data_IF_178554599755
#
_entry.id   IF_178554599755
#
_cell.length_a   1.000
_cell.length_b   1.000
_cell.length_c   1.000
_cell.angle_alpha   90.00
_cell.angle_beta   90.00
_cell.angle_gamma   90.00
#
_symmetry.space_group_name_H-M   'P 1'
#
loop_
_entity.id
_entity.type
_entity.pdbx_description
1 polymer ?
#
# COMPACT_ATOMS: atom_id res chain seq x y z
N UNK A 1 -11.10 -0.03 -17.00
CA UNK A 1 -10.99 -1.43 -16.57
C UNK A 1 -10.15 -1.02 -15.09
N UNK A 2 -9.22 -0.41 -14.92
CA UNK A 2 -8.77 -0.58 -13.36
C UNK A 2 -9.93 0.06 -12.85
N UNK A 3 -10.54 1.36 -12.48
CA UNK A 3 -11.80 1.41 -12.07
C UNK A 3 -13.71 0.71 -11.70
N UNK A 4 -13.73 -0.46 -13.04
CA UNK A 4 -14.47 -0.76 -13.20
C UNK A 4 -14.44 -2.17 -12.38
N UNK A 5 -12.99 -2.87 -12.63
CA UNK A 5 -13.04 -3.84 -11.71
C UNK A 5 -12.52 -3.78 -9.94
N UNK A 6 -12.04 -2.65 -9.67
CA UNK A 6 -12.07 -2.35 -8.47
C UNK A 6 -13.52 -1.88 -7.54
N UNK A 7 -14.34 -1.61 -8.76
CA UNK A 7 -15.63 -1.69 -8.42
C UNK A 7 -16.49 -2.94 -8.05
N UNK A 8 -15.79 -3.84 -8.81
CA UNK A 8 -17.09 -5.31 -8.28
C UNK A 8 -15.78 -5.96 -7.11
N UNK A 9 -14.82 -5.59 -6.82
CA UNK A 9 -13.76 -5.96 -6.19
C UNK A 9 -12.44 -5.55 -4.94
N UNK A 10 -12.66 -5.75 -4.27
CA UNK A 10 -11.24 -5.26 -3.06
C UNK A 10 -10.15 -5.94 -3.32
N UNK A 11 -9.37 -4.46 -3.43
CA UNK A 11 -8.08 -5.32 -3.50
C UNK A 11 -6.96 -4.37 -2.35
N UNK A 12 -5.77 -5.42 -2.24
CA UNK A 12 -5.09 -4.90 -0.75
C UNK A 12 -3.86 -4.56 -1.15
N UNK A 13 -3.40 -3.51 -0.35
CA UNK A 13 -1.64 -2.91 -0.65
C UNK A 13 -0.91 -4.02 0.08
N UNK A 14 -0.21 -4.87 -0.77
CA UNK A 14 1.04 -5.98 -0.33
C UNK A 14 2.39 -5.13 -0.05
N UNK A 15 2.60 -4.26 -1.17
CA UNK A 15 4.02 -3.89 -0.83
C UNK A 15 4.13 -2.56 -1.85
N UNK A 16 4.71 -1.76 -1.14
CA UNK A 16 5.14 -0.20 -1.55
C UNK A 16 7.02 -0.16 -1.60
N UNK A 17 7.60 0.38 -2.77
CA UNK A 17 8.60 0.51 -2.47
C UNK A 17 9.29 1.95 -2.43
N UNK A 18 8.60 3.00 -2.15
CA UNK A 18 8.83 3.98 -1.69
C UNK A 18 7.92 5.26 -0.70
N UNK A 19 8.34 6.01 0.41
CA UNK A 19 7.55 6.94 1.52
C UNK A 19 6.99 5.69 1.86
N UNK A 20 7.31 4.73 3.18
CA UNK A 20 6.90 4.27 4.00
C UNK A 20 5.80 4.47 4.74
N UNK A 21 4.72 3.79 4.70
CA UNK A 21 3.52 4.12 5.80
C UNK A 21 3.67 3.36 6.82
N UNK A 22 4.47 4.47 7.77
CA UNK A 22 4.49 3.83 9.01
C UNK A 22 3.03 4.27 9.89
N UNK A 23 3.00 3.75 10.72
CA UNK A 23 1.27 3.55 12.04
C UNK A 23 0.75 3.34 11.05
N UNK A 24 0.15 2.39 9.67
CA UNK A 24 -1.05 1.71 8.96
C UNK A 24 -0.33 0.06 8.56
N UNK A 25 -1.25 -0.13 8.45
CA UNK A 25 -1.42 -1.48 7.80
C UNK A 25 -2.74 -2.08 7.43
N UNK A 26 -2.87 -2.99 6.76
CA UNK A 26 -3.73 -3.74 5.89
C UNK A 26 -4.69 -3.04 5.38
N UNK A 27 -3.99 -1.98 4.29
CA UNK A 27 -4.15 -1.12 3.50
C UNK A 27 -5.38 -1.99 2.41
N UNK A 28 -6.67 -1.76 2.31
CA UNK A 28 -7.43 -2.32 1.12
C UNK A 28 -8.40 -1.02 0.69
N UNK A 29 -8.80 -1.68 -0.61
CA UNK A 29 -9.36 -0.12 -1.57
C UNK A 29 -10.37 -0.87 -2.48
N UNK A 30 -11.19 -0.87 -1.91
CA UNK A 30 -12.63 -0.69 -3.04
C UNK A 30 -13.12 0.32 -3.58
N UNK A 31 -13.70 0.28 -4.97
CA UNK A 31 -14.19 1.29 -5.76
C UNK A 31 -15.57 1.97 -6.01
N UNK A 32 -16.48 2.64 -6.39
CA UNK A 32 -17.90 2.84 -6.58
C UNK A 32 -17.76 3.89 -7.79
N UNK A 33 -18.37 3.20 -9.07
CA UNK A 33 -18.20 4.24 -9.74
C UNK A 33 -19.39 5.46 -9.84
N UNK A 34 -18.95 6.68 -9.91
CA UNK A 34 -19.92 7.85 -9.88
C UNK A 34 -20.27 8.10 -11.27
N UNK A 35 -19.32 8.17 -12.06
CA UNK A 35 -19.84 8.64 -13.44
C UNK A 35 -18.76 7.86 -14.56
N UNK A 36 -19.99 6.62 -15.31
CA UNK A 36 -19.13 6.34 -16.09
C UNK A 36 -18.32 6.92 -17.29
N UNK A 37 -19.16 7.96 -17.81
CA UNK A 37 -19.24 9.29 -19.09
C UNK A 37 -17.85 9.46 -18.56
N UNK A 38 -17.45 10.02 -17.58
CA UNK A 38 -16.34 11.34 -17.01
C UNK A 38 -15.38 10.55 -16.24
N UNK A 39 -15.47 8.93 -16.47
CA UNK A 39 -15.11 8.23 -16.01
C UNK A 39 -14.30 8.25 -14.17
N UNK A 40 -15.29 8.62 -13.72
CA UNK A 40 -14.95 9.10 -11.84
C UNK A 40 -15.60 7.80 -11.18
N UNK A 41 -14.68 7.28 -10.23
CA UNK A 41 -15.49 6.57 -9.24
C UNK A 41 -14.66 7.77 -7.74
N UNK A 42 -15.75 6.80 -6.28
CA UNK A 42 -15.32 7.07 -5.34
C UNK A 42 -14.57 5.75 -5.01
N UNK A 43 -13.21 6.29 -4.52
CA UNK A 43 -12.55 5.14 -3.78
C UNK A 43 -12.72 4.81 -2.31
N UNK A 44 -13.41 3.90 -1.59
CA UNK A 44 -13.50 3.71 -0.08
C UNK A 44 -11.89 2.85 -0.02
N UNK A 45 -11.07 3.65 0.85
CA UNK A 45 -9.77 3.19 1.31
C UNK A 45 -9.87 2.60 2.98
N UNK A 46 -9.69 0.89 3.40
CA UNK A 46 -10.22 0.92 4.36
C UNK A 46 -8.40 0.68 5.09
N UNK A 47 -8.41 1.11 6.24
CA UNK A 47 -6.35 0.39 6.73
C UNK A 47 -6.76 0.43 8.31
N UNK A 48 -5.98 -0.48 8.80
CA UNK A 48 -5.71 -0.54 10.39
C UNK A 48 -4.63 0.35 10.54
N UNK A 49 -4.74 1.20 11.98
CA UNK A 49 -3.82 2.43 12.50
C UNK A 49 -3.83 1.48 13.51
N UNK A 50 -2.61 1.60 13.71
CA UNK A 50 -1.50 0.55 14.71
C UNK A 50 -1.77 1.18 16.11
N UNK A 51 -1.54 2.19 15.88
CA UNK A 51 -1.26 3.14 17.46
C UNK A 51 -2.74 2.92 18.44
N UNK A 52 -3.97 3.18 16.80
CA UNK A 52 -5.36 3.43 17.93
C UNK A 52 -5.80 1.86 17.88
N UNK A 53 -5.40 0.64 17.43
CA UNK A 53 -5.46 -0.42 17.18
C UNK A 53 -6.63 -0.79 16.18
N UNK A 54 -7.32 0.24 15.93
CA UNK A 54 -8.71 -0.07 14.94
C UNK A 54 -8.55 0.31 13.23
N UNK A 55 -9.91 -0.38 12.95
CA UNK A 55 -10.14 -0.16 11.29
C UNK A 55 -10.30 1.31 11.19
N UNK A 56 -10.08 2.14 9.99
CA UNK A 56 -10.61 2.91 9.81
C UNK A 56 -10.87 3.24 8.22
N UNK A 57 -11.39 4.44 7.65
CA UNK A 57 -11.47 4.30 6.60
C UNK A 57 -11.89 5.99 5.86
N UNK A 58 -11.64 5.87 4.70
CA UNK A 58 -11.58 7.40 3.97
C UNK A 58 -12.06 6.76 2.81
N UNK A 59 -12.73 7.98 2.00
CA UNK A 59 -13.12 8.11 0.74
C UNK A 59 -12.47 9.13 -0.06
N UNK A 60 -11.80 8.80 -1.50
CA UNK A 60 -11.21 9.83 -2.01
C UNK A 60 -12.09 9.95 -3.54
N UNK A 61 -12.43 10.95 -4.39
CA UNK A 61 -12.58 10.43 -5.55
C UNK A 61 -11.29 10.54 -6.40
N UNK A 62 -11.84 9.52 -7.40
CA UNK A 62 -11.03 9.47 -8.78
C UNK A 62 -11.34 9.69 -9.79
N UNK A 63 -10.17 9.76 -11.13
CA UNK A 63 -11.15 9.45 -12.26
C UNK A 63 -9.71 9.32 -12.91
N UNK A 64 -10.34 7.99 -13.83
CA UNK A 64 -9.29 7.56 -14.98
C UNK A 64 -9.03 8.82 -16.00
N UNK A 65 -7.94 8.92 -16.06
CA UNK A 65 -7.23 9.91 -17.77
C UNK A 65 -6.17 8.81 -18.09
N UNK A 66 -5.88 9.49 -19.33
CA UNK A 66 -4.96 9.07 -20.59
C UNK A 66 -4.06 9.95 -20.33
N UNK A 67 -2.65 9.65 -21.05
CA UNK A 67 -1.59 10.30 -21.48
C UNK A 67 -1.35 10.93 -22.54
N UNK A 68 -0.96 11.76 -23.21
CA UNK A 68 -0.73 11.83 -24.47
C UNK A 68 -0.04 10.39 -25.18
N UNK A 69 -0.38 9.98 -26.72
CA UNK A 69 -0.32 8.77 -27.42
C UNK A 69 -0.26 7.68 -26.82
N UNK A 70 -1.20 7.59 -25.66
CA UNK A 70 -1.72 6.35 -24.84
C UNK A 70 -3.25 5.96 -25.77
N UNK A 71 -3.91 5.32 -26.10
CA UNK A 71 -4.82 4.44 -26.54
C UNK A 71 -5.96 4.56 -25.24
N UNK A 72 -6.18 4.05 -24.63
CA UNK A 72 -6.39 3.77 -23.03
C UNK A 72 -6.05 4.93 -22.08
N UNK A 73 -7.11 5.24 -21.05
CA UNK A 73 -6.74 5.26 -19.53
C UNK A 73 -6.06 4.59 -18.61
N UNK A 74 -4.58 5.41 -18.60
CA UNK A 74 -3.65 4.97 -17.60
C UNK A 74 -2.89 5.55 -16.74
N UNK A 75 -3.88 6.51 -16.38
CA UNK A 75 -3.36 7.37 -15.48
C UNK A 75 -4.70 7.51 -14.00
N UNK A 76 -4.92 7.49 -12.89
CA UNK A 76 -5.72 7.38 -11.88
C UNK A 76 -5.09 8.72 -10.74
N UNK A 77 -6.21 10.06 -11.62
CA UNK A 77 -6.43 11.07 -10.51
C UNK A 77 -6.73 10.80 -9.28
N UNK A 78 -6.74 10.66 -8.04
CA UNK A 78 -7.18 10.79 -6.64
C UNK A 78 -7.14 12.76 -6.15
N UNK A 79 -8.43 13.20 -6.23
CA UNK A 79 -8.93 13.90 -5.40
C UNK A 79 -7.93 14.29 -4.18
N UNK A 80 -7.42 14.96 -3.40
CA UNK A 80 -6.74 15.48 -2.11
C UNK A 80 -7.65 16.72 -1.85
N UNK A 81 -8.22 18.19 -2.70
CA UNK A 81 -9.34 19.07 -2.08
C UNK A 81 -9.59 19.69 -3.38
N UNK A 82 -11.05 20.06 -3.11
CA UNK A 82 -12.13 20.78 -4.31
C UNK A 82 -12.27 20.31 -5.57
N UNK A 83 -12.22 20.49 -6.53
CA UNK A 83 -12.89 20.09 -7.20
C UNK A 83 -11.90 18.88 -8.45
N UNK A 84 -12.06 17.78 -8.94
CA UNK A 84 -11.28 16.85 -9.33
C UNK A 84 -10.98 17.32 -10.77
N UNK A 85 -10.02 17.62 -11.37
CA UNK A 85 -8.96 18.48 -12.38
C UNK A 85 -9.34 16.97 -13.33
N UNK A 86 -9.75 17.77 -14.96
CA UNK A 86 -10.17 16.75 -15.90
C UNK A 86 -8.54 16.68 -17.28
N UNK A 87 -7.81 17.83 -16.28
CA UNK A 87 -6.75 17.73 -17.18
C UNK A 87 -5.78 16.81 -18.06
N UNK A 88 -5.32 17.15 -19.35
CA UNK A 88 -4.67 15.67 -19.58
C UNK A 88 -3.52 15.63 -18.50
N UNK A 89 -3.01 14.59 -18.03
CA UNK A 89 -1.83 14.30 -17.23
C UNK A 89 -0.52 14.45 -18.14
N UNK A 90 0.59 15.48 -17.69
CA UNK A 90 1.74 15.60 -18.54
C UNK A 90 2.83 14.61 -17.39
N UNK A 91 3.02 13.37 -17.54
CA UNK A 91 4.05 12.82 -17.48
C UNK A 91 5.52 13.61 -16.50
N UNK A 92 5.60 13.56 -15.42
CA UNK A 92 6.83 14.29 -14.94
C UNK A 92 8.49 14.02 -15.67
N UNK A 93 8.78 13.58 -16.66
CA UNK A 93 9.42 12.85 -17.29
C UNK A 93 10.57 12.14 -16.75
N UNK A 94 10.91 11.38 -17.59
CA UNK A 94 12.50 10.12 -16.84
C UNK A 94 13.19 10.37 -15.56
N UNK A 95 13.64 11.61 -15.73
CA UNK A 95 14.66 12.39 -14.60
C UNK A 95 13.91 12.92 -13.16
N UNK A 96 12.49 13.22 -13.15
CA UNK A 96 11.93 13.38 -12.01
C UNK A 96 12.02 12.50 -10.62
N UNK A 97 12.14 10.89 -11.51
CA UNK A 97 12.30 10.13 -10.78
C UNK A 97 13.18 8.92 -10.11
N UNK A 98 14.39 9.62 -10.71
CA UNK A 98 15.99 9.24 -10.37
C UNK A 98 16.00 10.52 -8.98
N UNK A 99 16.47 9.63 -7.94
CA UNK A 99 17.04 10.79 -6.85
C UNK A 99 18.30 11.15 -6.96
N UNK A 100 19.12 10.12 -7.64
CA UNK A 100 20.30 10.72 -7.88
C UNK A 100 21.09 10.72 -9.48
N UNK A 101 20.96 11.52 -10.23
CA UNK A 101 22.13 11.63 -11.55
C UNK A 101 22.92 12.35 -11.24
N UNK A 102 24.31 11.61 -11.56
CA UNK A 102 25.58 11.61 -11.60
C UNK A 102 26.13 13.09 -11.98
N UNK A 103 25.29 13.50 -12.96
CA UNK A 103 25.58 14.10 -14.06
C UNK A 103 25.23 15.93 -13.78
N UNK A 104 23.57 16.00 -12.78
CA UNK A 104 23.43 17.43 -12.48
C UNK A 104 22.90 17.77 -11.29
N UNK A 105 23.63 18.85 -10.72
CA UNK A 105 23.73 19.26 -9.31
C UNK A 105 22.12 20.48 -9.50
N UNK A 106 21.33 19.82 -10.20
CA UNK A 106 19.98 20.53 -9.88
C UNK A 106 19.22 19.87 -9.20
N UNK A 107 18.86 20.32 -8.38
CA UNK A 107 17.47 20.16 -7.27
C UNK A 107 16.26 19.84 -8.16
N UNK A 108 15.70 19.02 -7.71
CA UNK A 108 14.05 18.86 -8.04
C UNK A 108 13.50 19.92 -8.48
N UNK A 109 13.07 20.33 -9.77
CA UNK A 109 13.26 21.10 -10.65
C UNK A 109 11.90 21.67 -10.96
N UNK A 110 10.43 21.08 -9.94
CA UNK A 110 9.46 22.08 -9.18
C UNK A 110 9.35 21.94 -7.70
N UNK A 111 9.55 22.97 -7.10
CA UNK A 111 9.47 23.01 -5.74
C UNK A 111 8.33 22.12 -5.25
N UNK A 112 8.66 20.87 -5.05
CA UNK A 112 7.29 20.21 -3.96
C UNK A 112 6.91 21.63 -3.51
N UNK A 113 5.47 21.62 -3.04
CA UNK A 113 5.01 22.60 -1.87
C UNK A 113 5.59 22.29 -0.53
N UNK A 114 6.49 23.24 -0.41
CA UNK A 114 6.76 23.54 1.14
C UNK A 114 5.32 23.14 1.87
N UNK A 115 5.87 21.97 2.74
CA UNK A 115 3.99 21.71 3.44
C UNK A 115 4.20 23.09 4.08
N UNK A 116 3.07 23.77 3.86
CA UNK A 116 2.47 24.92 5.16
C UNK A 116 1.37 23.55 5.81
N UNK A 117 2.67 23.06 6.90
CA UNK A 117 1.86 22.27 7.86
C UNK A 117 1.38 23.34 8.68
N UNK A 118 -0.11 23.78 8.23
CA UNK A 118 -1.00 23.71 8.94
C UNK A 118 -1.44 22.31 9.50
N UNK A 119 -0.67 21.98 10.48
CA UNK A 119 -0.74 20.31 11.08
C UNK A 119 -2.21 20.22 12.10
N UNK A 120 -2.57 19.84 11.06
CA UNK A 120 -4.16 19.43 11.62
C UNK A 120 -3.60 17.45 11.61
N UNK A 121 -4.15 16.92 12.69
CA UNK A 121 -4.15 15.21 12.99
C UNK A 121 -3.20 14.46 11.55
N UNK A 122 -2.37 13.94 11.99
CA UNK A 122 -1.94 12.98 11.58
C UNK A 122 -2.37 11.83 10.47
N UNK A 123 -2.91 12.77 9.24
CA UNK A 123 -4.10 12.43 7.66
C UNK A 123 -3.21 11.05 7.55
N UNK A 124 -4.08 9.72 7.54
CA UNK A 124 -3.45 8.47 6.63
C UNK A 124 -3.30 8.89 4.83
N UNK A 125 -3.96 10.25 4.75
CA UNK A 125 -3.72 10.64 3.44
C UNK A 125 -2.28 11.07 3.05
N UNK A 126 -1.57 11.59 3.88
CA UNK A 126 -0.37 12.13 3.96
C UNK A 126 1.02 11.14 4.46
N UNK A 127 0.37 9.72 4.92
CA UNK A 127 1.14 8.58 4.88
C UNK A 127 1.25 7.96 3.02
N UNK A 128 -0.26 8.28 2.23
CA UNK A 128 -0.56 7.26 1.12
C UNK A 128 0.34 8.27 0.08
N UNK A 129 0.48 9.52 0.39
CA UNK A 129 0.94 10.40 -0.12
C UNK A 129 1.72 11.48 0.29
N UNK A 130 2.59 11.04 0.55
CA UNK A 130 3.76 11.49 1.84
C UNK A 130 4.16 13.09 0.73
N UNK A 131 4.19 13.45 -1.01
CA UNK A 131 4.80 13.87 -1.39
C UNK A 131 3.61 14.87 -2.48
N UNK A 132 2.93 16.27 -2.02
CA UNK A 132 1.88 16.58 -2.61
C UNK A 132 2.35 17.09 -4.47
N UNK A 133 2.56 16.93 -5.43
CA UNK A 133 2.90 17.24 -6.53
C UNK A 133 1.38 18.66 -6.90
N UNK A 134 0.55 18.71 -6.18
CA UNK A 134 -0.53 19.45 -6.35
C UNK A 134 -1.48 18.91 -5.22
N UNK A 135 -1.97 21.07 -4.40
CA UNK A 135 -2.47 20.65 -3.22
C UNK A 135 -3.77 20.21 -3.61
N UNK A 136 -4.13 19.81 -4.87
CA UNK A 136 -6.26 19.79 -5.27
C UNK A 136 -5.70 17.97 -5.82
N UNK A 137 -4.94 17.13 -5.97
CA UNK A 137 -4.56 16.17 -6.89
C UNK A 137 -3.39 15.55 -6.93
N UNK A 138 -3.37 14.02 -6.73
CA UNK A 138 -1.91 13.05 -6.90
C UNK A 138 -2.70 12.40 -8.12
N UNK A 139 -1.47 12.33 -9.00
CA UNK A 139 -2.09 11.63 -10.07
C UNK A 139 -0.96 10.07 -10.40
N UNK A 140 -1.52 9.35 -10.11
CA UNK A 140 -1.39 7.63 -10.30
C UNK A 140 -1.10 6.65 -11.46
N UNK A 141 0.21 6.32 -12.05
CA UNK A 141 0.31 5.75 -13.33
C UNK A 141 0.36 4.63 -13.24
N UNK A 142 -0.76 3.38 -14.27
CA UNK A 142 -0.67 2.06 -14.33
C UNK A 142 0.23 1.63 -14.80
N UNK A 143 1.48 0.87 -14.33
CA UNK A 143 2.82 0.01 -14.81
C UNK A 143 2.06 -1.25 -15.59
N UNK A 144 1.11 -1.42 -14.72
CA UNK A 144 0.76 -2.91 -15.08
C UNK A 144 -0.48 -3.46 -14.37
N UNK A 145 -1.29 -3.82 -15.10
CA UNK A 145 -2.90 -4.30 -15.22
C UNK A 145 -3.12 -5.68 -15.34
N UNK A 146 -3.78 -6.29 -14.33
CA UNK A 146 -4.69 -7.93 -14.63
C UNK A 146 -5.90 -7.68 -13.21
N UNK A 147 -6.20 -8.83 -14.04
CA UNK A 147 -7.75 -8.69 -12.77
C UNK A 147 -7.44 -9.20 -11.72
N UNK A 148 -6.33 -10.17 -11.37
CA UNK A 148 -5.61 -10.34 -10.29
C UNK A 148 -4.52 -9.44 -9.30
N UNK A 149 -4.25 -8.61 -10.25
CA UNK A 149 -3.36 -7.61 -9.26
C UNK A 149 -3.06 -5.91 -10.12
N UNK A 150 -2.96 -4.83 -9.12
CA UNK A 150 -2.33 -3.30 -10.49
C UNK A 150 -1.03 -3.33 -9.50
N UNK A 151 -0.07 -2.46 -10.43
CA UNK A 151 1.01 -1.98 -9.77
C UNK A 151 0.76 -0.54 -10.83
N UNK A 152 1.12 0.26 -9.52
CA UNK A 152 0.93 1.58 -9.67
C UNK A 152 1.84 2.81 -9.33
N UNK A 153 2.35 3.68 -10.27
CA UNK A 153 3.89 4.18 -10.00
C UNK A 153 2.86 5.50 -9.51
N UNK A 154 3.20 6.35 -8.30
CA UNK A 154 3.32 7.45 -7.93
C UNK A 154 4.41 8.50 -8.00
N UNK A 155 4.55 9.96 -8.29
CA UNK A 155 5.18 10.55 -8.07
C UNK A 155 5.16 11.26 -6.37
N UNK A 156 3.92 10.76 -6.14
CA UNK A 156 3.59 11.02 -4.83
C UNK A 156 4.22 10.01 -3.39
N UNK A 157 4.58 8.94 -4.00
CA UNK A 157 5.19 8.24 -2.73
C UNK A 157 6.56 8.31 -3.47
N UNK A 158 7.16 9.49 -4.10
CA UNK A 158 8.39 9.53 -4.07
C UNK A 158 9.17 8.78 -5.51
N UNK A 159 8.05 8.55 -6.48
CA UNK A 159 8.57 8.08 -7.66
C UNK A 159 8.35 6.26 -7.49
N UNK A 160 7.91 6.11 -6.20
CA UNK A 160 7.79 4.46 -6.08
C UNK A 160 7.01 3.87 -6.70
N UNK A 161 6.61 2.63 -6.55
CA UNK A 161 5.02 1.47 -6.85
C UNK A 161 4.27 1.01 -5.62
N UNK A 162 2.70 1.18 -6.16
CA UNK A 162 2.54 0.18 -5.23
C UNK A 162 1.62 -1.46 -5.81
N UNK A 163 2.33 -2.33 -5.35
CA UNK A 163 1.42 -4.04 -5.42
C UNK A 163 0.16 -3.51 -5.07
N UNK A 164 -0.82 -3.63 -5.70
CA UNK A 164 -2.36 -4.14 -5.04
C UNK A 164 -2.78 -5.62 -5.69
N UNK A 165 -2.97 -6.29 -4.68
CA UNK A 165 -3.55 -7.86 -5.34
C UNK A 165 -5.12 -8.08 -5.08
N UNK A 166 -6.09 -8.79 -5.55
CA UNK A 166 -7.18 -9.08 -5.34
C UNK A 166 -7.57 -9.92 -4.40
N UNK A 167 -8.63 -9.39 -2.99
CA UNK A 167 -8.82 -10.16 -2.27
C UNK A 167 -8.99 -11.61 -2.35
N UNK A 168 -9.61 -12.06 -3.32
CA UNK A 168 -10.02 -13.51 -3.78
C UNK A 168 -8.67 -14.19 -3.82
N UNK A 169 -7.49 -13.74 -4.40
CA UNK A 169 -5.90 -14.19 -4.35
C UNK A 169 -5.47 -14.23 -3.48
N UNK A 170 -5.54 -13.65 -2.77
CA UNK A 170 -4.72 -12.70 -0.89
C UNK A 170 -5.64 -14.22 -0.02
N UNK A 171 -6.96 -14.42 -0.26
CA UNK A 171 -7.91 -14.89 0.43
C UNK A 171 -7.61 -16.54 0.23
N UNK A 172 -7.14 -16.72 -0.99
CA UNK A 172 -7.05 -18.04 -0.96
C UNK A 172 -5.05 -18.25 -0.54
N UNK A 173 -4.23 -17.69 -0.74
CA UNK A 173 -3.02 -17.82 -0.47
C UNK A 173 -3.26 -18.22 1.15
N UNK A 174 -4.07 -16.97 2.10
CA UNK A 174 -4.27 -17.52 3.54
C UNK A 174 -4.70 -18.46 3.96
N UNK A 175 -5.96 -19.51 2.94
CA UNK A 175 -7.05 -20.25 3.27
C UNK A 175 -5.64 -21.49 3.47
N UNK A 176 -5.08 -21.71 2.26
CA UNK A 176 -4.16 -22.41 1.91
C UNK A 176 -3.08 -22.76 3.06
N UNK A 177 -2.64 -21.53 3.82
CA UNK A 177 -1.49 -21.48 4.61
C UNK A 177 -1.98 -21.87 6.14
N UNK A 178 -3.51 -21.57 6.62
CA UNK A 178 -4.13 -21.60 7.73
C UNK A 178 -3.02 -22.13 8.74
N UNK A 179 -2.70 -23.53 8.81
CA UNK A 179 -1.87 -23.97 10.06
C UNK A 179 -0.55 -23.72 9.99
N UNK A 180 0.10 -23.27 8.54
CA UNK A 180 1.22 -22.89 8.37
C UNK A 180 1.35 -21.44 8.95
N UNK A 181 1.18 -20.68 8.76
CA UNK A 181 0.82 -19.47 9.62
C UNK A 181 1.18 -19.23 11.42
N UNK A 182 0.08 -20.09 11.78
CA UNK A 182 -0.11 -20.52 12.92
C UNK A 182 1.09 -21.12 13.61
N UNK A 183 1.61 -22.10 13.09
CA UNK A 183 3.08 -23.07 13.50
C UNK A 183 4.28 -21.60 13.46
N UNK A 184 4.17 -21.12 12.29
CA UNK A 184 5.59 -20.12 12.28
C UNK A 184 5.29 -18.65 13.19
N UNK A 185 4.09 -18.42 13.53
CA UNK A 185 3.75 -17.88 14.45
C UNK A 185 4.48 -17.96 15.90
N UNK A 186 4.12 -19.72 16.14
CA UNK A 186 4.31 -20.19 17.68
C UNK A 186 5.70 -20.12 18.02
N UNK A 187 6.66 -20.61 16.72
CA UNK A 187 8.28 -21.12 16.16
C UNK A 187 8.59 -19.52 16.54
N UNK A 188 8.79 -18.31 16.07
CA UNK A 188 9.03 -16.84 15.69
C UNK A 188 8.60 -16.29 17.19
N UNK A 189 7.89 -16.84 18.08
CA UNK A 189 7.41 -16.63 19.46
C UNK A 189 8.45 -17.17 20.05
N UNK A 190 8.76 -18.39 19.83
CA UNK A 190 9.83 -19.12 20.86
C UNK A 190 10.80 -18.93 20.57
N UNK A 191 11.25 -18.43 19.70
CA UNK A 191 12.58 -17.73 19.02
C UNK A 191 13.01 -16.81 19.38
N UNK A 192 11.70 -15.60 19.58
CA UNK A 192 12.14 -14.39 19.98
C UNK A 192 12.05 -14.01 21.88
N UNK A 193 11.35 -15.48 22.31
CA UNK A 193 11.10 -15.24 23.60
C UNK A 193 12.85 -15.78 24.34
N UNK A 194 13.11 -16.57 23.62
CA UNK A 194 14.80 -16.90 23.94
C UNK A 194 15.47 -15.75 23.82
N UNK A 195 15.54 -14.88 22.15
CA UNK A 195 16.44 -14.02 22.47
C UNK A 195 16.48 -12.98 23.33
N UNK A 196 15.09 -12.15 23.88
CA UNK A 196 14.99 -11.51 25.29
C UNK A 196 14.98 -12.36 26.23
N UNK A 197 15.36 -13.27 26.78
CA UNK A 197 15.59 -13.94 27.84
C UNK A 197 14.09 -14.22 28.65
N UNK A 198 12.85 -14.28 28.08
CA UNK A 198 11.80 -14.25 28.24
C UNK A 198 11.96 -15.74 28.24
N UNK A 199 11.49 -16.23 30.04
CA UNK A 199 11.29 -17.75 29.86
C UNK A 199 9.85 -18.16 31.04
N UNK A 200 9.36 -19.40 31.04
CA UNK A 200 8.28 -20.14 31.66
C UNK A 200 7.96 -19.53 33.10
N UNK A 201 8.96 -19.67 33.98
CA UNK A 201 9.35 -19.36 35.15
C UNK A 201 9.64 -18.19 35.40
N UNK A 202 9.81 -17.07 34.46
CA UNK A 202 9.97 -15.81 35.31
C UNK A 202 9.02 -14.65 34.49
N UNK A 203 8.28 -13.63 35.11
CA UNK A 203 7.50 -12.78 34.86
C UNK A 203 8.53 -11.66 33.98
N UNK A 204 8.00 -11.79 32.48
CA UNK A 204 8.51 -10.43 31.25
C UNK A 204 8.39 -9.18 31.92
N UNK A 205 9.27 -7.94 31.57
CA UNK A 205 9.23 -6.83 31.71
C UNK A 205 8.22 -6.44 30.36
N UNK A 206 7.43 -5.42 30.80
CA UNK A 206 7.24 -4.76 29.52
C UNK A 206 8.18 -4.77 28.07
N UNK A 207 9.24 -3.84 28.72
CA UNK A 207 10.01 -3.83 27.28
C UNK A 207 10.05 -5.34 26.57
N UNK A 208 10.35 -6.42 26.92
CA UNK A 208 10.75 -7.91 26.57
C UNK A 208 9.32 -8.71 25.85
N UNK A 209 8.06 -8.22 26.16
CA UNK A 209 7.12 -8.16 26.03
C UNK A 209 6.79 -7.37 24.52
N UNK A 210 7.27 -6.12 24.67
CA UNK A 210 7.13 -5.21 23.47
C UNK A 210 8.38 -5.91 22.33
N UNK A 211 9.04 -5.84 23.04
CA UNK A 211 10.15 -6.80 21.76
C UNK A 211 10.41 -8.27 21.31
N UNK A 212 9.53 -8.55 22.13
CA UNK A 212 9.05 -9.97 21.29
C UNK A 212 7.91 -9.86 19.91
N UNK A 213 6.91 -9.25 20.92
CA UNK A 213 6.18 -9.01 19.66
C UNK A 213 6.46 -8.28 18.54
N UNK A 214 7.00 -7.15 18.82
CA UNK A 214 7.72 -6.25 17.50
C UNK A 214 8.56 -7.61 16.38
N UNK A 215 9.13 -8.29 17.19
CA UNK A 215 9.88 -9.51 16.28
C UNK A 215 9.42 -10.42 15.66
N UNK A 216 8.15 -10.57 16.72
CA UNK A 216 7.21 -12.09 15.88
C UNK A 216 6.41 -11.36 14.70
N UNK A 217 5.83 -10.43 14.82
CA UNK A 217 5.39 -9.25 13.56
C UNK A 217 6.37 -9.06 12.41
N UNK A 218 7.80 -8.59 12.55
CA UNK A 218 8.05 -8.10 11.12
C UNK A 218 8.63 -9.83 10.94
N UNK A 219 8.76 -10.65 11.62
CA UNK A 219 9.32 -12.09 11.42
C UNK A 219 7.93 -12.73 10.17
N UNK A 220 6.81 -12.88 10.88
CA UNK A 220 5.56 -13.03 10.33
C UNK A 220 5.48 -12.61 8.88
N UNK A 221 5.50 -11.12 8.51
CA UNK A 221 5.39 -10.34 7.84
C UNK A 221 6.08 -10.46 6.51
N UNK A 222 7.51 -10.97 6.92
CA UNK A 222 8.73 -11.31 6.07
C UNK A 222 8.62 -12.84 5.41
N UNK A 223 8.13 -13.63 6.46
CA UNK A 223 7.80 -14.83 6.18
C UNK A 223 6.63 -15.28 4.80
N UNK A 224 5.88 -14.39 5.49
CA UNK A 224 4.27 -14.66 4.46
C UNK A 224 4.20 -13.35 3.15
N UNK A 225 5.06 -12.88 3.11
CA UNK A 225 5.58 -12.35 2.06
C UNK A 225 6.34 -12.54 0.65
N UNK A 226 7.39 -13.33 1.37
CA UNK A 226 8.28 -14.73 0.39
C UNK A 226 7.77 -15.57 0.11
N UNK A 227 6.02 -15.97 0.87
CA UNK A 227 5.28 -17.37 0.63
C UNK A 227 4.12 -16.25 -0.40
N UNK A 228 3.94 -15.20 -0.72
CA UNK A 228 2.84 -14.28 -1.92
C UNK A 228 3.76 -14.40 -2.67
N UNK A 229 5.31 -13.93 -2.79
CA UNK A 229 5.99 -13.50 -4.09
C UNK A 229 5.92 -14.81 -5.17
N UNK A 230 5.39 -16.46 -4.03
CA UNK A 230 5.59 -17.84 -4.65
C UNK A 230 4.37 -18.19 -5.45
N UNK A 231 3.69 -17.18 -4.99
CA UNK A 231 2.39 -17.84 -4.89
C UNK A 231 1.00 -17.06 -6.09
N UNK A 232 1.39 -15.64 -5.63
CA UNK A 232 0.90 -14.65 -7.03
C UNK A 232 1.27 -15.08 -8.48
N UNK A 233 0.56 -14.30 -9.27
CA UNK A 233 0.65 -14.91 -10.62
C UNK A 233 2.26 -14.16 -11.12
N UNK A 234 3.22 -14.77 -11.39
CA UNK A 234 4.08 -15.03 -12.18
C UNK A 234 4.46 -13.78 -12.95
N UNK A 235 3.11 -12.93 -13.73
CA UNK A 235 3.39 -11.98 -14.84
C UNK A 235 3.76 -10.43 -13.34
N UNK A 236 2.62 -11.04 -12.92
CA UNK A 236 2.42 -9.41 -11.25
C UNK A 236 3.97 -9.19 -10.95
N UNK A 237 4.27 -10.16 -10.37
CA UNK A 237 5.49 -10.48 -10.07
C UNK A 237 6.95 -9.79 -10.69
N UNK A 238 6.94 -10.59 -11.72
CA UNK A 238 7.63 -10.22 -13.14
C UNK A 238 7.85 -8.90 -13.09
N UNK A 239 6.32 -8.20 -13.13
CA UNK A 239 5.98 -6.83 -13.44
C UNK A 239 6.90 -5.95 -12.91
N UNK A 240 6.15 -6.27 -11.56
CA UNK A 240 6.42 -5.26 -10.02
C UNK A 240 8.17 -5.50 -10.32
N UNK A 241 9.05 -6.63 -10.54
CA UNK A 241 10.22 -6.27 -10.06
C UNK A 241 10.92 -5.91 -11.05
N UNK A 242 10.29 -6.02 -12.52
CA UNK A 242 11.03 -5.16 -13.61
C UNK A 242 10.70 -3.93 -13.60
N UNK A 243 9.77 -3.05 -13.18
CA UNK A 243 9.41 -1.58 -12.96
C UNK A 243 10.12 -0.80 -11.64
N UNK A 244 10.03 -1.62 -10.28
CA UNK A 244 9.86 -1.26 -9.30
C UNK A 244 10.58 -1.45 -7.84
N UNK A 245 11.43 -1.97 -8.53
CA UNK A 245 12.46 -2.58 -7.65
C UNK A 245 12.40 -3.05 -6.63
N UNK A 246 13.05 -3.37 -5.62
CA UNK A 246 12.59 -4.04 -3.90
C UNK A 246 11.55 -3.39 -2.73
N UNK A 247 10.60 -3.90 -2.60
CA UNK A 247 9.44 -3.10 -1.57
C UNK A 247 10.18 -2.29 -0.37
N UNK A 248 9.98 -1.67 0.59
CA UNK A 248 10.45 -1.19 1.87
C UNK A 248 9.22 -0.86 2.31
N UNK A 249 8.31 -0.90 1.88
CA UNK A 249 7.09 -1.29 3.13
C UNK A 249 6.34 -2.65 2.67
N UNK A 250 6.04 -3.09 4.24
CA UNK A 250 5.17 -4.44 3.85
C UNK A 250 4.12 -4.17 4.85
N UNK A 251 2.77 -3.98 4.10
CA UNK A 251 1.64 -3.58 4.79
C UNK A 251 0.43 -4.39 4.70
N UNK A 252 0.66 -5.85 4.55
CA UNK A 252 -0.09 -6.88 5.01
C UNK A 252 0.36 -7.92 5.78
N UNK A 253 0.04 -8.26 6.73
CA UNK A 253 0.43 -9.45 8.27
C UNK A 253 -1.12 -9.95 8.66
N UNK A 254 -0.63 -11.72 8.04
CA UNK A 254 -1.55 -12.60 8.08
C UNK A 254 -2.14 -12.69 9.15
N UNK A 255 -1.92 -12.08 10.69
CA UNK A 255 -2.67 -12.56 11.76
C UNK A 255 -3.55 -11.15 12.14
N UNK A 256 -2.56 -9.88 12.14
CA UNK A 256 -3.62 -8.25 12.49
C UNK A 256 -4.32 -8.07 11.50
N UNK A 257 -4.51 -8.77 9.92
CA UNK A 257 -5.24 -8.26 8.84
C UNK A 257 -6.22 -9.00 8.91
N UNK A 258 -6.27 -10.41 9.32
CA UNK A 258 -7.16 -11.56 8.83
C UNK A 258 -8.38 -11.02 8.72
N UNK A 259 -9.03 -10.07 10.19
CA UNK A 259 -10.66 -9.34 9.95
C UNK A 259 -10.75 -8.65 8.57
N UNK A 260 -9.73 -8.18 8.15
CA UNK A 260 -9.65 -7.34 6.97
C UNK A 260 -10.58 -8.55 5.77
N UNK A 261 -9.83 -9.45 5.87
CA UNK A 261 -10.38 -10.52 5.10
C UNK A 261 -11.35 -11.26 4.79
N UNK A 262 -11.78 -11.53 6.12
CA UNK A 262 -13.19 -12.22 6.50
C UNK A 262 -14.62 -11.76 6.58
N UNK A 263 -14.27 -10.10 7.23
CA UNK A 263 -15.17 -9.59 7.30
C UNK A 263 -15.96 -9.46 8.37
N UNK A 264 -15.54 -10.70 9.48
CA UNK A 264 -15.09 -10.31 11.04
C UNK A 264 -14.64 -9.34 11.37
N UNK A 265 -15.57 -8.32 11.56
CA UNK A 265 -14.70 -7.36 12.59
C UNK A 265 -15.03 -8.06 14.07
N UNK A 266 -13.88 -8.85 14.71
CA UNK A 266 -13.94 -9.16 16.12
C UNK A 266 -13.35 -8.14 16.69
N UNK A 267 -13.65 -7.46 17.13
CA UNK A 267 -12.63 -6.46 18.49
C UNK A 267 -12.18 -7.19 19.33
N UNK A 268 -10.80 -7.34 19.50
CA UNK A 268 -10.54 -7.73 21.22
C UNK A 268 -10.35 -6.91 22.16
#
# INVERSE_FOLDING_TARGET
QVLEETSNETYFLMFRTEGPMYGYKCVSMTGNITNGTNKTANFTITFYDTEKKEYENITIQVRALKQADYLLENVVRANLKGTLPNTTPVPPGSYTYAEYDNSTCYSRSTPFLDAENDAAEDDFLDYLFPVQESPQYVDMYVVYNQPECYILRSPATLGGCDLWLRKTELKRIVDDLGDEIVDKEEKLKKESEKKYGVYENCTATEDQKEFVSLDVEDGIERWFQDTVWKRVSPDCILAFMLACEKPVSRLYNPITCNNSLTEQYVPF
#
